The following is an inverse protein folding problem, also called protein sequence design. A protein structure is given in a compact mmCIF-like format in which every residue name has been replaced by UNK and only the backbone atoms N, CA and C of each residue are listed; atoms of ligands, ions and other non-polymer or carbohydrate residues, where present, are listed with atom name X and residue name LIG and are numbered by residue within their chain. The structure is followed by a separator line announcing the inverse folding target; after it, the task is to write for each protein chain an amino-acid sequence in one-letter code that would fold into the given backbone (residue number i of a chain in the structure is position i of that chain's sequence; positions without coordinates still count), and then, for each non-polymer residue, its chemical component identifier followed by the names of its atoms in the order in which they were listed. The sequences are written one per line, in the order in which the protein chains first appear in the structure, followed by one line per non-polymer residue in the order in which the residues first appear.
data_IF_054814598141
#
_entry.id   IF_054814598141
#
_cell.length_a   1.000
_cell.length_b   1.000
_cell.length_c   1.000
_cell.angle_alpha   90.00
_cell.angle_beta   90.00
_cell.angle_gamma   90.00
#
_symmetry.space_group_name_H-M   'P 1'
#
loop_
_entity.id
_entity.type
_entity.pdbx_description
1 polymer ?
#
# COMPACT_ATOMS: atom_id res chain seq x y z
N UNK A 1 -30.41 45.31 -61.69
CA UNK A 1 -29.67 44.93 -60.77
C UNK A 1 -30.36 44.43 -59.81
N UNK A 2 -30.69 42.85 -59.78
CA UNK A 2 -29.84 41.63 -59.38
C UNK A 2 -29.77 41.78 -58.03
N UNK A 3 -30.55 41.60 -57.06
CA UNK A 3 -29.96 40.03 -56.36
C UNK A 3 -31.27 39.42 -55.22
N UNK A 4 -31.55 38.10 -56.21
CA UNK A 4 -32.53 37.63 -54.99
C UNK A 4 -31.79 37.14 -54.20
N UNK A 5 -32.17 37.07 -52.71
CA UNK A 5 -31.59 36.18 -51.58
C UNK A 5 -32.53 35.30 -51.31
N UNK A 6 -32.06 33.95 -51.03
CA UNK A 6 -33.00 32.75 -50.64
C UNK A 6 -33.94 32.57 -49.58
N UNK A 7 -34.84 32.46 -49.89
CA UNK A 7 -35.69 31.09 -48.69
C UNK A 7 -34.85 30.58 -47.83
N UNK A 8 -35.77 30.60 -46.55
CA UNK A 8 -35.13 29.70 -44.94
C UNK A 8 -36.45 29.24 -44.94
N UNK A 9 -36.85 28.08 -45.42
CA UNK A 9 -38.39 27.53 -44.27
C UNK A 9 -37.48 26.57 -43.00
N UNK A 10 -37.91 26.93 -42.08
CA UNK A 10 -37.41 26.35 -41.08
C UNK A 10 -38.06 24.82 -40.69
N UNK A 11 -37.25 23.84 -40.95
CA UNK A 11 -37.97 22.50 -40.50
C UNK A 11 -37.42 22.48 -38.93
N UNK A 12 -38.57 22.31 -38.18
CA UNK A 12 -38.21 21.58 -36.70
C UNK A 12 -37.81 20.00 -36.17
N UNK A 13 -36.47 20.12 -36.78
CA UNK A 13 -35.87 18.56 -37.02
C UNK A 13 -34.57 18.27 -36.19
N UNK A 14 -34.22 18.99 -35.20
CA UNK A 14 -32.81 18.84 -34.62
C UNK A 14 -33.06 18.48 -33.03
N UNK A 15 -34.52 18.56 -32.69
CA UNK A 15 -33.83 18.75 -31.01
C UNK A 15 -34.67 16.91 -30.39
N UNK A 16 -34.67 16.37 -31.61
CA UNK A 16 -34.22 14.50 -30.56
C UNK A 16 -33.51 13.64 -30.51
N UNK A 17 -32.42 14.34 -31.41
CA UNK A 17 -30.98 13.56 -31.38
C UNK A 17 -29.99 13.32 -30.39
N UNK A 18 -30.12 14.85 -29.99
CA UNK A 18 -28.92 14.86 -28.94
C UNK A 18 -29.27 14.53 -27.45
N UNK A 19 -30.33 14.04 -26.81
CA UNK A 19 -30.73 13.81 -25.60
C UNK A 19 -30.53 11.99 -25.42
N UNK A 20 -30.48 11.08 -26.47
CA UNK A 20 -30.38 9.67 -26.47
C UNK A 20 -28.64 9.47 -26.12
N UNK A 21 -28.04 10.33 -26.81
CA UNK A 21 -26.53 9.89 -26.55
C UNK A 21 -26.31 9.97 -25.72
N UNK A 22 -26.11 11.32 -24.80
CA UNK A 22 -25.66 11.82 -23.89
C UNK A 22 -26.11 10.90 -22.18
N UNK A 23 -27.22 10.52 -22.54
CA UNK A 23 -27.58 9.46 -21.50
C UNK A 23 -26.87 8.00 -21.31
N UNK A 24 -26.45 7.51 -22.67
CA UNK A 24 -25.58 6.43 -22.54
C UNK A 24 -24.08 6.69 -22.21
N UNK A 25 -23.71 7.95 -22.61
CA UNK A 25 -22.15 8.54 -21.93
C UNK A 25 -22.15 8.53 -20.70
N UNK A 26 -23.58 9.25 -19.81
CA UNK A 26 -23.13 9.62 -18.38
C UNK A 26 -23.41 8.30 -17.96
N UNK A 27 -24.07 7.18 -18.20
CA UNK A 27 -24.14 5.99 -17.84
C UNK A 27 -22.99 4.84 -17.84
N UNK A 28 -21.87 5.21 -18.72
CA UNK A 28 -21.46 4.00 -19.36
C UNK A 28 -19.79 4.32 -18.18
N UNK A 29 -19.28 5.79 -18.17
CA UNK A 29 -18.44 6.34 -17.60
C UNK A 29 -18.16 6.08 -15.78
N UNK A 30 -19.13 6.27 -15.44
CA UNK A 30 -18.90 5.81 -13.72
C UNK A 30 -18.83 3.83 -14.13
N UNK A 31 -18.74 3.07 -14.67
CA UNK A 31 -18.59 1.88 -14.46
C UNK A 31 -17.03 1.60 -14.46
N UNK A 32 -16.51 2.20 -16.03
CA UNK A 32 -15.45 1.87 -16.45
C UNK A 32 -14.18 2.77 -15.03
N UNK A 33 -14.63 4.05 -14.01
CA UNK A 33 -14.03 4.03 -13.43
C UNK A 33 -13.91 2.91 -12.23
N UNK A 34 -14.66 2.57 -11.64
CA UNK A 34 -14.70 1.93 -10.65
C UNK A 34 -13.80 0.49 -11.13
N UNK A 35 -13.42 -0.14 -12.23
CA UNK A 35 -12.77 -1.04 -12.81
C UNK A 35 -11.68 -0.73 -12.37
N UNK A 36 -10.81 -0.05 -13.15
CA UNK A 36 -9.70 0.77 -12.56
C UNK A 36 -9.25 0.85 -11.01
N UNK A 37 -10.10 0.78 -10.19
CA UNK A 37 -9.91 1.17 -8.88
C UNK A 37 -9.90 0.00 -8.43
N UNK A 38 -9.53 -1.57 -8.99
CA UNK A 38 -8.93 -2.36 -8.50
C UNK A 38 -7.60 -2.40 -8.13
N UNK A 39 -7.56 -1.29 -7.27
CA UNK A 39 -6.27 -1.01 -6.66
C UNK A 39 -5.56 -2.66 -6.11
N UNK A 40 -4.66 -3.49 -6.64
CA UNK A 40 -4.25 -4.95 -6.15
C UNK A 40 -3.65 -4.55 -4.78
N UNK A 41 -3.93 -4.02 -3.97
CA UNK A 41 -3.38 -3.89 -2.30
C UNK A 41 -2.60 -4.91 -2.18
N UNK A 42 -1.31 -4.80 -2.30
CA UNK A 42 -0.42 -6.08 -1.98
C UNK A 42 -0.72 -5.78 0.01
N UNK A 43 -1.01 -7.19 0.38
CA UNK A 43 -1.11 -6.89 1.80
C UNK A 43 -0.08 -7.99 1.75
N UNK A 44 1.31 -7.49 2.68
CA UNK A 44 2.29 -8.82 3.43
C UNK A 44 1.30 -9.44 4.45
N UNK A 45 1.51 -10.52 4.66
CA UNK A 45 0.96 -11.32 5.65
C UNK A 45 2.41 -11.11 6.77
N UNK A 46 3.30 -10.67 6.77
CA UNK A 46 4.55 -10.14 7.97
C UNK A 46 3.95 -9.46 8.99
N UNK A 47 3.42 -9.87 9.74
CA UNK A 47 2.94 -8.85 11.01
C UNK A 47 4.07 -7.75 11.47
N UNK A 48 3.09 -6.55 11.45
CA UNK A 48 3.96 -5.41 12.09
C UNK A 48 4.07 -5.89 13.33
N UNK A 49 5.81 -5.53 13.85
CA UNK A 49 6.50 -6.06 15.09
C UNK A 49 5.64 -5.38 16.08
N UNK A 50 5.77 -5.71 17.16
CA UNK A 50 4.83 -5.14 18.52
C UNK A 50 6.12 -4.48 19.36
N UNK A 51 5.93 -3.35 20.10
CA UNK A 51 7.10 -3.21 20.78
C UNK A 51 6.64 -4.20 21.85
N UNK A 52 7.87 -4.33 22.86
CA UNK A 52 7.95 -5.46 23.96
C UNK A 52 7.52 -4.26 25.23
N UNK A 53 6.60 -5.51 26.17
CA UNK A 53 6.28 -4.85 27.35
C UNK A 53 7.35 -4.98 28.23
N UNK A 54 7.50 -6.31 28.48
CA UNK A 54 8.60 -7.28 28.92
C UNK A 54 10.31 -8.17 28.92
N UNK A 55 10.39 -8.17 29.96
CA UNK A 55 11.89 -8.67 29.34
C UNK A 55 11.92 -9.50 28.94
N UNK A 56 11.01 -10.94 29.04
CA UNK A 56 11.13 -12.30 28.17
C UNK A 56 10.55 -12.15 26.95
N UNK A 57 9.47 -11.11 26.77
CA UNK A 57 9.11 -10.39 25.22
C UNK A 57 10.41 -10.07 24.81
N UNK A 58 11.38 -9.04 25.51
CA UNK A 58 12.54 -8.31 24.40
C UNK A 58 13.39 -9.71 23.52
N UNK A 59 13.49 -10.71 24.94
CA UNK A 59 14.62 -11.73 24.38
C UNK A 59 14.32 -12.63 23.55
N UNK A 60 12.97 -12.85 23.52
CA UNK A 60 11.82 -13.64 22.70
C UNK A 60 12.40 -13.00 21.32
N UNK A 61 11.58 -11.58 21.62
CA UNK A 61 11.72 -11.12 19.94
C UNK A 61 13.57 -10.52 19.40
N UNK A 62 14.18 -10.48 19.87
CA UNK A 62 15.63 -10.76 19.55
C UNK A 62 16.25 -12.26 19.07
N UNK A 63 15.71 -12.99 19.94
CA UNK A 63 15.77 -14.82 19.50
C UNK A 63 15.22 -14.76 18.29
N UNK A 64 13.39 -14.42 18.04
CA UNK A 64 12.96 -14.53 16.93
C UNK A 64 12.63 -13.39 15.35
N UNK A 65 13.99 -12.60 15.71
CA UNK A 65 13.69 -11.46 14.90
C UNK A 65 14.46 -12.03 13.30
N UNK A 66 15.25 -13.33 13.62
CA UNK A 66 16.08 -12.95 12.32
C UNK A 66 14.97 -14.09 11.53
N UNK A 67 14.35 -14.99 11.89
CA UNK A 67 13.10 -15.74 11.50
C UNK A 67 11.98 -14.57 10.72
N UNK A 68 11.68 -14.14 11.51
CA UNK A 68 10.77 -13.34 11.17
C UNK A 68 11.22 -12.26 10.11
N UNK A 69 12.39 -11.38 9.45
CA UNK A 69 13.02 -11.15 8.46
C UNK A 69 13.07 -11.71 7.39
N UNK A 70 13.90 -13.16 7.85
CA UNK A 70 13.66 -14.61 6.62
C UNK A 70 12.71 -14.35 6.13
N UNK A 71 11.42 -14.45 6.54
CA UNK A 71 9.90 -14.75 6.37
C UNK A 71 9.65 -13.53 5.58
N UNK A 72 9.89 -12.46 5.88
CA UNK A 72 9.52 -10.91 5.14
C UNK A 72 10.37 -10.97 3.96
N UNK A 73 11.25 -12.01 4.03
CA UNK A 73 12.10 -11.32 2.61
C UNK A 73 11.54 -12.68 1.39
N UNK A 74 11.12 -13.69 2.62
CA UNK A 74 10.56 -14.64 1.52
C UNK A 74 9.03 -14.21 0.69
N UNK A 75 8.10 -13.50 1.45
CA UNK A 75 7.21 -12.87 0.88
C UNK A 75 7.20 -11.41 0.27
N UNK A 76 8.03 -11.02 0.49
CA UNK A 76 8.31 -9.84 -0.71
C UNK A 76 9.11 -10.12 -1.59
N UNK A 77 9.59 -11.34 -2.11
CA UNK A 77 10.27 -12.13 -2.98
C UNK A 77 9.08 -12.42 -3.73
N UNK A 78 8.36 -13.29 -2.74
CA UNK A 78 6.61 -13.97 -3.90
C UNK A 78 6.03 -12.47 -4.71
N UNK A 79 5.65 -11.92 -3.68
CA UNK A 79 4.69 -10.30 -3.98
C UNK A 79 6.00 -9.45 -5.16
N UNK A 80 7.22 -9.42 -5.05
CA UNK A 80 7.49 -9.38 -6.37
C UNK A 80 7.27 -10.00 -7.94
N UNK A 81 7.51 -11.37 -7.39
CA UNK A 81 7.26 -12.27 -8.76
C UNK A 81 5.63 -12.23 -9.14
N UNK A 82 4.62 -11.83 -8.45
CA UNK A 82 3.38 -11.52 -8.55
C UNK A 82 3.28 -10.56 -9.64
N UNK A 83 4.01 -9.53 -9.07
CA UNK A 83 4.15 -8.48 -9.59
C UNK A 83 4.17 -8.14 -11.31
N UNK A 84 5.11 -8.91 -11.57
CA UNK A 84 5.67 -9.20 -13.41
C UNK A 84 4.58 -9.71 -14.23
N UNK A 85 3.41 -10.42 -13.72
CA UNK A 85 1.94 -10.52 -14.27
C UNK A 85 1.03 -9.69 -14.43
N UNK A 86 1.48 -8.49 -13.27
CA UNK A 86 0.45 -7.18 -13.75
C UNK A 86 0.79 -5.92 -14.91
N UNK A 87 0.02 -5.36 -15.55
CA UNK A 87 -0.03 -4.23 -16.22
C UNK A 87 0.79 -3.44 -16.21
N UNK A 88 0.81 -2.68 -14.63
CA UNK A 88 1.25 -1.73 -14.00
C UNK A 88 2.53 -2.65 -13.36
N UNK A 89 4.07 -3.07 -13.43
CA UNK A 89 4.65 -3.97 -12.81
C UNK A 89 5.80 -3.04 -12.04
N UNK A 90 6.06 -1.75 -12.32
CA UNK A 90 6.79 -0.66 -11.83
C UNK A 90 6.27 -0.35 -11.16
N UNK A 91 4.97 0.50 -10.55
CA UNK A 91 4.21 0.92 -9.57
C UNK A 91 3.83 -0.26 -9.05
N UNK A 92 4.19 -1.71 -8.60
CA UNK A 92 3.59 -2.79 -7.87
C UNK A 92 4.93 -2.86 -7.48
N UNK A 93 5.73 -3.37 -8.30
CA UNK A 93 7.60 -3.68 -7.71
C UNK A 93 7.67 -2.17 -6.76
N UNK A 94 7.49 -0.68 -6.16
CA UNK A 94 7.50 0.04 -5.50
C UNK A 94 6.68 0.19 -4.48
N UNK A 95 5.49 0.01 -4.50
CA UNK A 95 4.57 -0.66 -3.73
C UNK A 95 5.22 -1.97 -2.35
N UNK A 96 6.12 -2.82 -3.20
CA UNK A 96 6.22 -3.73 -2.26
C UNK A 96 7.85 -3.35 -1.91
N UNK A 97 8.54 -2.64 -2.67
CA UNK A 97 9.49 -2.19 -1.99
C UNK A 97 9.25 -1.18 -0.67
N UNK A 98 8.14 -0.11 -1.03
CA UNK A 98 7.69 0.70 -0.19
C UNK A 98 7.40 -0.21 1.61
N UNK A 99 6.68 -0.98 1.50
CA UNK A 99 6.14 -1.86 2.70
C UNK A 99 7.20 -2.48 2.88
N UNK A 100 8.54 -3.29 2.14
CA UNK A 100 8.82 -3.48 2.91
C UNK A 100 10.37 -2.97 4.02
N UNK A 101 10.23 -2.19 2.98
CA UNK A 101 10.79 -1.13 4.26
C UNK A 101 10.60 -0.31 5.00
N UNK A 102 8.76 -0.38 5.05
CA UNK A 102 8.40 0.24 6.49
C UNK A 102 8.38 -0.95 7.47
N UNK A 103 8.33 -2.23 7.20
CA UNK A 103 8.10 -3.22 8.23
C UNK A 103 9.81 -3.56 8.92
N UNK A 104 10.99 -3.35 7.81
CA UNK A 104 12.03 -3.67 8.22
C UNK A 104 12.23 -2.26 9.15
N UNK A 105 11.45 -1.37 8.82
CA UNK A 105 12.04 0.03 9.59
C UNK A 105 11.45 -0.28 11.34
N UNK A 106 10.41 -0.50 11.14
CA UNK A 106 9.31 -0.96 12.30
C UNK A 106 10.49 -2.37 13.23
N UNK A 107 10.99 -3.17 12.55
CA UNK A 107 11.68 -4.03 13.37
C UNK A 107 13.07 -3.66 13.74
N UNK A 108 13.93 -2.53 13.30
CA UNK A 108 14.79 -1.83 13.84
C UNK A 108 14.24 -0.95 15.32
N UNK A 109 13.04 -0.20 14.83
CA UNK A 109 12.59 0.32 16.33
C UNK A 109 12.63 -0.21 17.22
N UNK A 110 11.93 -1.47 16.67
CA UNK A 110 11.53 -2.84 18.22
C UNK A 110 12.45 -3.41 18.45
N UNK A 111 13.89 -3.47 17.67
CA UNK A 111 15.08 -4.00 17.95
C UNK A 111 15.36 -3.32 19.18
N UNK A 112 15.96 -1.64 18.94
CA UNK A 112 16.66 -1.14 19.39
C UNK A 112 15.97 -0.62 21.25
N UNK A 113 14.68 -0.98 20.96
CA UNK A 113 13.74 -1.00 22.83
C UNK A 113 14.06 -2.42 23.26
N UNK A 114 13.75 -3.10 22.06
CA UNK A 114 14.08 -4.57 23.22
C UNK A 114 15.57 -4.86 24.05
N UNK A 115 16.42 -4.21 22.86
CA UNK A 115 18.27 -4.67 23.42
C UNK A 115 18.43 -2.93 24.38
N UNK A 116 17.58 -1.89 24.21
CA UNK A 116 17.30 -0.91 25.56
C UNK A 116 17.09 -2.15 26.88
N UNK A 117 15.82 -2.17 26.83
CA UNK A 117 15.39 -2.84 28.25
C UNK A 117 16.40 -4.10 28.40
N UNK A 118 17.15 -5.23 27.52
CA UNK A 118 17.38 -6.17 28.33
C UNK A 118 19.32 -5.54 28.91
N UNK A 119 19.53 -4.63 28.45
CA UNK A 119 20.81 -3.45 28.71
C UNK A 119 20.78 -3.15 30.27
N UNK A 120 19.59 -1.83 30.21
CA UNK A 120 19.20 -2.05 31.70
C UNK A 120 18.92 -2.69 32.58
N UNK A 121 18.58 -3.61 32.41
CA UNK A 121 18.39 -4.78 33.63
C UNK A 121 19.44 -5.54 33.70
N UNK A 122 20.37 -5.29 32.77
CA UNK A 122 21.96 -6.51 33.22
C UNK A 122 22.79 -4.83 34.01
N UNK A 123 22.33 -3.77 33.69
CA UNK A 123 23.78 -2.55 34.27
C UNK A 123 22.72 -2.38 36.33
N UNK A 124 21.47 -3.21 36.24
CA UNK A 124 20.75 -3.10 37.34
C UNK A 124 20.87 -4.22 37.93
N UNK A 125 21.49 -5.23 37.62
CA UNK A 125 21.63 -6.36 38.39
C UNK A 125 23.07 -6.56 38.29
N UNK A 126 23.62 -5.80 37.40
CA UNK A 126 25.16 -5.50 38.05
C UNK A 126 25.63 -4.67 39.44
N UNK A 127 24.80 -3.76 39.52
CA UNK A 127 24.47 -2.55 40.84
C UNK A 127 23.90 -3.36 41.76
N UNK A 128 23.18 -4.11 41.80
CA UNK A 128 22.71 -5.28 42.78
C UNK A 128 23.92 -5.89 42.97
N UNK A 129 24.66 -6.77 42.32
CA UNK A 129 25.48 -7.53 43.07
C UNK A 129 27.05 -6.56 43.55
N UNK A 130 27.41 -5.43 43.34
CA UNK A 130 27.75 -4.49 43.89
C UNK A 130 27.61 -3.30 44.70
N UNK A 131 27.04 -4.26 46.32
CA UNK A 131 27.06 -3.05 46.96
C UNK A 131 28.04 -2.20 47.33
N UNK A 132 27.50 -0.59 47.31
CA UNK A 132 28.69 0.11 47.58
C UNK A 132 28.54 -0.13 49.95
#
# INVERSE_FOLDING_TARGET
MSFQSKQGIVPQLVKSFGVRVQGLFTRILPASALLLAACSTIQLQASKPQAPNTLDQARAYVAEREKQLEYLEYELNEQSRACYKKFFVSSCLDDVRLQGAQIRRAHLEVQGQAEDMIRLNEYANRRARTPN
#
